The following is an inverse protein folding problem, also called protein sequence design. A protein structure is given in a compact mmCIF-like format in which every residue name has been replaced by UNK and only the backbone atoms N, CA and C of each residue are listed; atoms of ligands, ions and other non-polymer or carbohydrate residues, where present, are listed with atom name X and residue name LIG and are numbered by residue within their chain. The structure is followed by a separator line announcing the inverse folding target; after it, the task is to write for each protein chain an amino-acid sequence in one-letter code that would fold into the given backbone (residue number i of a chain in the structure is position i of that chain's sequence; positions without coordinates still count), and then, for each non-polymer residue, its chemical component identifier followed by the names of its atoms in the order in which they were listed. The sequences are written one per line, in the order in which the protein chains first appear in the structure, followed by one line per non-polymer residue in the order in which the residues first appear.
data_IF_111062048917
#
_entry.id   IF_111062048917
#
_cell.length_a   1.000
_cell.length_b   1.000
_cell.length_c   1.000
_cell.angle_alpha   90.00
_cell.angle_beta   90.00
_cell.angle_gamma   90.00
#
_symmetry.space_group_name_H-M   'P 1'
#
loop_
_entity.id
_entity.type
_entity.pdbx_description
1 polymer ?
#
# COMPACT_ATOMS: atom_id res chain seq x y z
N UNK A 1 -2.84 -11.48 25.55
CA UNK A 1 -3.90 -10.72 24.90
C UNK A 1 -5.56 -10.78 24.96
N UNK A 2 -6.35 -10.21 25.33
CA UNK A 2 -7.87 -10.58 24.91
C UNK A 2 -8.48 -10.82 23.09
N UNK A 3 -9.01 -11.86 22.73
CA UNK A 3 -8.83 -12.18 21.92
C UNK A 3 -10.00 -11.17 20.51
N UNK A 4 -10.53 -10.07 21.53
CA UNK A 4 -11.60 -8.44 21.19
C UNK A 4 -10.35 -8.12 20.30
N UNK A 5 -9.22 -7.66 21.00
CA UNK A 5 -7.85 -6.81 20.76
C UNK A 5 -7.06 -7.32 19.35
N UNK A 6 -7.26 -8.82 19.16
CA UNK A 6 -6.40 -9.19 17.97
C UNK A 6 -7.81 -8.93 16.95
N UNK A 7 -8.73 -9.84 16.74
CA UNK A 7 -9.92 -9.08 15.66
C UNK A 7 -9.63 -8.21 15.44
N UNK A 8 -9.79 -6.89 16.16
CA UNK A 8 -9.95 -6.00 15.85
C UNK A 8 -8.70 -5.31 15.07
N UNK A 9 -7.57 -5.85 15.64
CA UNK A 9 -5.90 -5.77 14.57
C UNK A 9 -5.69 -6.38 13.34
N UNK A 10 -6.50 -7.46 13.27
CA UNK A 10 -7.01 -8.14 11.88
C UNK A 10 -7.70 -7.22 10.88
N UNK A 11 -8.81 -6.62 11.15
CA UNK A 11 -9.92 -5.84 10.77
C UNK A 11 -9.63 -4.57 10.80
N UNK A 12 -8.83 -3.90 11.07
CA UNK A 12 -8.04 -2.55 11.13
C UNK A 12 -6.39 -3.15 9.75
N UNK A 13 -5.78 -3.92 9.93
CA UNK A 13 -4.95 -5.01 8.88
C UNK A 13 -5.48 -4.79 7.32
N UNK A 14 -6.41 -5.31 7.63
CA UNK A 14 -7.18 -5.46 5.91
C UNK A 14 -8.13 -4.18 5.64
N UNK A 15 -8.82 -3.73 6.43
CA UNK A 15 -9.12 -2.10 5.56
C UNK A 15 -8.23 -1.37 5.01
N UNK A 16 -7.08 -1.52 6.12
CA UNK A 16 -5.91 -0.69 5.47
C UNK A 16 -5.41 -1.28 4.30
N UNK A 17 -5.22 -2.79 4.09
CA UNK A 17 -4.68 -3.33 2.61
C UNK A 17 -5.64 -3.28 1.45
N UNK A 18 -7.13 -2.85 2.07
CA UNK A 18 -8.46 -3.16 1.26
C UNK A 18 -7.96 -1.36 0.73
N UNK A 19 -8.05 -0.50 1.49
CA UNK A 19 -8.23 0.90 1.44
C UNK A 19 -6.86 1.26 0.10
N UNK A 20 -5.91 0.70 0.48
CA UNK A 20 -4.09 1.48 0.02
C UNK A 20 -4.38 0.55 -1.13
N UNK A 21 -4.57 -0.95 -0.99
CA UNK A 21 -4.45 -1.49 -2.71
C UNK A 21 -5.51 -0.91 -3.75
N UNK A 22 -6.65 -0.94 -3.14
CA UNK A 22 -7.74 -0.23 -3.99
C UNK A 22 -7.93 0.88 -4.48
N UNK A 23 -7.35 1.79 -3.59
CA UNK A 23 -7.35 3.51 -4.15
C UNK A 23 -6.05 3.42 -5.13
N UNK A 24 -5.21 2.86 -4.51
CA UNK A 24 -3.74 2.80 -5.64
C UNK A 24 -4.23 2.23 -7.31
N UNK A 25 -4.90 0.92 -6.96
CA UNK A 25 -5.35 0.54 -7.98
C UNK A 25 -6.26 1.10 -8.82
N UNK A 26 -7.10 1.96 -8.18
CA UNK A 26 -8.32 2.50 -9.13
C UNK A 26 -7.67 4.05 -9.89
N UNK A 27 -6.45 4.39 -9.15
CA UNK A 27 -5.71 5.57 -9.33
C UNK A 27 -5.23 5.68 -10.80
N UNK A 28 -4.47 4.22 -10.77
CA UNK A 28 -3.66 3.98 -11.92
C UNK A 28 -4.45 3.43 -13.37
N UNK A 29 -5.68 2.39 -12.82
CA UNK A 29 -6.07 1.80 -13.93
C UNK A 29 -7.48 2.63 -14.39
N UNK A 30 -8.50 3.58 -13.91
CA UNK A 30 -9.26 4.56 -13.81
C UNK A 30 -9.41 5.60 -13.74
N UNK A 31 -8.58 6.37 -12.77
CA UNK A 31 -8.50 7.73 -12.89
C UNK A 31 -7.33 8.23 -13.35
N UNK A 32 -6.41 7.86 -13.52
CA UNK A 32 -5.01 8.53 -14.17
C UNK A 32 -5.27 8.28 -15.87
N UNK A 33 -6.17 6.89 -16.60
CA UNK A 33 -6.59 6.90 -17.80
C UNK A 33 -7.39 7.95 -18.54
N UNK A 34 -8.24 8.53 -17.57
CA UNK A 34 -9.81 8.55 -17.51
C UNK A 34 -9.43 10.40 -17.74
N UNK A 35 -8.73 11.28 -17.41
CA UNK A 35 -8.30 12.54 -17.30
C UNK A 35 -8.33 12.57 -18.73
N UNK A 36 -7.94 11.97 -19.53
CA UNK A 36 -7.78 12.39 -20.94
C UNK A 36 -8.52 13.27 -21.71
N UNK A 37 -9.97 12.63 -21.27
CA UNK A 37 -10.66 13.09 -21.36
C UNK A 37 -11.14 14.88 -21.53
N UNK A 38 -10.03 15.55 -20.68
CA UNK A 38 -10.07 16.81 -20.56
C UNK A 38 -8.83 17.82 -21.86
N UNK A 39 -9.17 18.43 -22.27
CA UNK A 39 -8.39 19.25 -23.21
C UNK A 39 -6.62 19.50 -22.65
N UNK A 40 -7.43 20.08 -21.65
CA UNK A 40 -5.82 21.23 -21.18
C UNK A 40 -5.10 20.08 -20.19
N UNK A 41 -3.79 20.18 -20.48
CA UNK A 41 -2.92 18.91 -19.60
C UNK A 41 -2.76 20.11 -18.35
N UNK A 42 -2.59 21.42 -17.60
CA UNK A 42 -2.45 21.63 -16.80
C UNK A 42 -3.53 21.72 -15.96
N UNK A 43 -4.87 21.15 -16.51
CA UNK A 43 -6.08 20.80 -15.52
C UNK A 43 -6.43 19.73 -15.29
N UNK A 44 -5.41 19.00 -16.49
CA UNK A 44 -5.39 17.29 -15.98
C UNK A 44 -5.01 17.05 -14.70
N UNK A 45 -3.44 18.23 -14.32
CA UNK A 45 -2.81 17.97 -13.27
C UNK A 45 -3.57 18.25 -12.00
N UNK A 46 -3.95 19.47 -12.18
CA UNK A 46 -4.50 19.95 -11.05
C UNK A 46 -5.55 19.06 -10.46
N UNK A 47 -7.12 18.71 -11.34
CA UNK A 47 -7.67 17.67 -11.16
C UNK A 47 -7.47 16.07 -10.49
N UNK A 48 -5.54 15.94 -11.00
CA UNK A 48 -5.10 14.48 -10.08
C UNK A 48 -4.75 15.34 -9.04
N UNK A 49 -3.92 16.50 -9.02
CA UNK A 49 -3.83 16.39 -7.18
C UNK A 49 -4.68 16.69 -6.36
N UNK A 50 -5.65 17.46 -6.69
CA UNK A 50 -6.84 17.76 -6.15
C UNK A 50 -7.44 16.19 -5.60
N UNK A 51 -7.61 14.96 -6.68
CA UNK A 51 -7.79 13.71 -6.25
C UNK A 51 -6.91 13.01 -5.20
N UNK A 52 -5.85 12.69 -5.79
CA UNK A 52 -4.44 12.75 -4.97
C UNK A 52 -4.37 13.25 -3.32
N UNK A 53 -4.45 14.65 -3.25
CA UNK A 53 -4.72 15.03 -1.66
C UNK A 53 -6.06 14.90 -1.01
N UNK A 54 -7.07 14.61 -1.85
CA UNK A 54 -7.69 14.34 -0.95
C UNK A 54 -8.75 12.76 -0.83
N UNK A 55 -7.46 11.61 -1.68
CA UNK A 55 -7.24 10.59 -0.68
C UNK A 55 -6.17 10.06 -0.21
N UNK A 56 -5.55 11.03 0.51
CA UNK A 56 -3.87 10.95 0.84
C UNK A 56 -4.38 10.46 2.10
N UNK A 57 -5.39 11.44 3.13
CA UNK A 57 -5.67 11.07 4.50
C UNK A 57 -5.66 9.71 4.61
N UNK A 58 -6.71 9.19 3.67
CA UNK A 58 -7.19 7.64 3.52
C UNK A 58 -6.04 6.66 3.18
N UNK A 59 -5.25 7.09 2.41
CA UNK A 59 -3.83 6.48 2.14
C UNK A 59 -2.91 6.40 3.54
N UNK A 60 -2.76 7.25 4.21
CA UNK A 60 -1.95 7.71 5.36
C UNK A 60 -2.65 6.88 6.32
N UNK A 61 -3.70 6.86 6.56
CA UNK A 61 -4.40 5.60 7.64
C UNK A 61 -3.97 4.26 7.01
N UNK A 62 -4.50 4.39 6.16
CA UNK A 62 -4.53 3.09 5.29
C UNK A 62 -2.69 1.96 5.48
N UNK A 63 -1.41 3.04 5.32
CA UNK A 63 -0.11 3.00 5.16
C UNK A 63 0.18 2.50 6.80
N UNK A 64 -0.15 3.13 8.01
CA UNK A 64 -0.40 3.77 9.22
C UNK A 64 -0.85 2.40 9.90
N UNK A 65 -1.56 1.81 9.45
CA UNK A 65 -2.86 0.73 9.98
C UNK A 65 -2.40 -0.93 9.91
N UNK A 66 -1.54 -0.67 8.24
CA UNK A 66 -0.87 -2.12 8.09
C UNK A 66 0.13 -2.24 8.66
N UNK A 67 1.06 -1.05 8.61
CA UNK A 67 2.56 -1.24 9.09
C UNK A 67 2.24 -1.37 10.70
N UNK A 68 1.62 -0.30 11.73
CA UNK A 68 1.35 -0.48 13.03
C UNK A 68 1.05 -2.23 13.58
N UNK A 69 -0.30 -2.74 12.23
CA UNK A 69 -0.87 -4.02 13.04
C UNK A 69 0.14 -4.95 12.71
N UNK A 70 1.19 -4.65 11.67
CA UNK A 70 2.07 -5.93 11.42
C UNK A 70 3.38 -5.88 12.43
N UNK A 71 4.12 -4.63 13.03
CA UNK A 71 4.95 -4.57 13.81
C UNK A 71 4.56 -5.30 15.18
N UNK A 72 3.32 -4.90 15.51
CA UNK A 72 2.71 -5.33 16.72
C UNK A 72 2.53 -7.09 16.73
N UNK A 73 2.18 -7.39 15.22
CA UNK A 73 1.59 -8.74 15.70
C UNK A 73 2.93 -9.64 15.92
N UNK A 74 3.91 -9.04 14.91
CA UNK A 74 5.45 -9.47 14.70
C UNK A 74 6.00 -9.70 16.04
N UNK A 75 5.78 -8.82 16.86
CA UNK A 75 6.65 -8.55 18.38
C UNK A 75 6.39 -9.67 18.71
N UNK A 76 5.14 -10.37 18.74
CA UNK A 76 4.46 -11.19 19.85
C UNK A 76 4.73 -12.81 19.38
N UNK A 77 5.90 -12.75 18.24
CA UNK A 77 6.76 -13.63 17.92
C UNK A 77 7.99 -14.78 18.30
N UNK A 78 8.12 -15.53 19.03
CA UNK A 78 9.91 -15.73 19.51
C UNK A 78 10.34 -16.05 18.44
N UNK A 79 9.59 -16.92 17.35
CA UNK A 79 10.62 -17.27 16.38
C UNK A 79 10.51 -19.14 16.50
N UNK A 80 10.85 -19.35 17.87
CA UNK A 80 11.08 -20.64 18.19
C UNK A 80 9.54 -21.67 18.33
N UNK A 81 8.33 -21.17 17.83
CA UNK A 81 6.95 -21.77 18.14
C UNK A 81 6.74 -22.18 16.57
N UNK A 82 7.66 -21.92 15.38
CA UNK A 82 6.74 -22.33 13.96
C UNK A 82 7.91 -22.61 13.18
N UNK A 83 7.04 -23.85 12.49
CA UNK A 83 7.84 -24.76 11.25
C UNK A 83 8.53 -23.78 9.99
N UNK A 84 9.63 -24.80 9.94
CA UNK A 84 10.52 -23.74 8.48
C UNK A 84 10.04 -23.21 7.40
N UNK A 85 8.71 -23.66 6.83
CA UNK A 85 7.85 -23.30 5.94
C UNK A 85 6.78 -22.23 6.23
N UNK A 86 6.33 -22.54 7.59
CA UNK A 86 5.50 -20.56 8.34
C UNK A 86 6.63 -19.97 8.31
N UNK A 87 8.09 -19.92 8.76
CA UNK A 87 9.01 -18.75 9.38
C UNK A 87 9.04 -18.47 7.87
N UNK A 88 9.28 -19.13 6.84
CA UNK A 88 9.88 -18.86 5.66
C UNK A 88 8.37 -17.72 4.85
N UNK A 89 7.30 -18.02 5.29
CA UNK A 89 6.19 -17.22 5.14
C UNK A 89 6.15 -15.97 5.22
N UNK A 90 6.40 -15.93 6.93
CA UNK A 90 6.07 -15.26 7.87
C UNK A 90 7.49 -14.17 7.23
N UNK A 91 8.39 -14.29 7.00
CA UNK A 91 9.35 -13.54 6.49
C UNK A 91 9.30 -12.65 4.99
N UNK A 92 8.97 -13.74 4.22
CA UNK A 92 8.42 -13.40 2.85
C UNK A 92 7.04 -12.08 3.27
N UNK A 93 6.73 -12.34 4.13
CA UNK A 93 5.16 -11.05 4.94
C UNK A 93 6.20 -9.79 5.30
N UNK A 94 7.07 -10.18 6.12
CA UNK A 94 8.04 -9.31 5.91
C UNK A 94 8.60 -8.27 5.09
N UNK A 95 9.13 -8.78 4.13
CA UNK A 95 9.75 -8.30 3.38
C UNK A 95 8.53 -7.05 2.48
N UNK A 96 7.34 -8.06 2.36
CA UNK A 96 6.55 -7.11 1.66
C UNK A 96 5.86 -6.12 2.23
N UNK A 97 5.86 -6.26 3.76
CA UNK A 97 4.92 -4.81 4.42
C UNK A 97 5.97 -4.33 4.32
N UNK A 98 7.53 -4.40 4.46
CA UNK A 98 8.64 -3.49 4.40
C UNK A 98 8.57 -2.55 2.75
N UNK A 99 8.11 -3.60 1.99
CA UNK A 99 8.13 -2.58 0.80
C UNK A 99 7.27 -1.71 0.55
N UNK A 100 6.00 -2.20 0.72
CA UNK A 100 4.84 -1.53 1.09
C UNK A 100 5.14 -0.29 1.48
N UNK A 101 5.04 -0.41 2.70
CA UNK A 101 5.40 0.70 4.41
C UNK A 101 6.41 1.51 3.33
N UNK A 102 7.69 1.33 3.10
CA UNK A 102 8.82 2.29 2.24
C UNK A 102 8.29 3.12 1.15
N UNK A 103 7.75 2.05 0.07
CA UNK A 103 7.16 2.95 -1.38
C UNK A 103 5.95 3.61 -1.29
N UNK A 104 5.05 3.57 0.11
CA UNK A 104 3.84 3.91 0.54
C UNK A 104 4.23 5.62 0.68
N UNK A 105 5.71 5.32 1.71
CA UNK A 105 5.70 6.77 2.65
C UNK A 105 6.82 7.84 1.35
N UNK A 106 7.34 7.08 0.72
CA UNK A 106 7.84 7.49 -0.55
C UNK A 106 7.37 8.24 -1.47
N UNK A 107 5.82 7.43 -1.73
CA UNK A 107 5.15 8.38 -2.68
C UNK A 107 4.25 9.32 -2.28
N UNK A 108 3.74 9.33 -0.66
CA UNK A 108 3.28 10.49 -0.47
C UNK A 108 4.25 11.69 0.07
N UNK A 109 5.69 11.20 0.05
CA UNK A 109 6.29 12.40 0.35
C UNK A 109 6.45 13.35 -1.37
N UNK A 110 7.15 12.24 -1.71
CA UNK A 110 7.55 12.71 -3.77
C UNK A 110 6.11 13.02 -4.23
N UNK A 111 4.90 12.99 -4.02
CA UNK A 111 4.23 13.12 -4.74
C UNK A 111 3.23 14.25 -3.87
N UNK A 112 4.03 14.75 -2.48
CA UNK A 112 2.95 16.03 -2.46
C UNK A 112 4.27 17.32 -2.42
N UNK A 113 5.46 16.68 -3.05
CA UNK A 113 6.32 18.10 -3.35
C UNK A 113 5.88 18.40 -4.98
N UNK A 114 5.83 17.15 -5.35
CA UNK A 114 5.33 17.25 -6.94
C UNK A 114 4.16 17.97 -6.93
N UNK A 115 3.10 17.57 -6.31
CA UNK A 115 1.72 17.75 -6.84
C UNK A 115 1.40 19.54 -6.53
N UNK A 116 2.30 19.64 -5.66
CA UNK A 116 2.24 21.25 -4.62
C UNK A 116 2.83 22.14 -6.37
N UNK A 117 3.27 21.24 -7.25
CA UNK A 117 3.38 22.29 -8.32
C UNK A 117 2.55 22.59 -9.61
N UNK A 118 1.79 21.61 -9.32
CA UNK A 118 0.64 21.40 -10.37
C UNK A 118 1.17 21.28 -11.81
N UNK A 119 2.04 20.62 -12.17
CA UNK A 119 3.04 20.57 -13.51
C UNK A 119 1.41 19.84 -14.71
N UNK A 120 1.93 20.43 -15.24
CA UNK A 120 1.07 19.77 -17.06
C UNK A 120 1.63 18.61 -16.88
N UNK A 121 0.26 17.12 -17.36
CA UNK A 121 0.23 16.45 -17.84
C UNK A 121 -0.39 15.49 -18.71
N UNK A 122 0.45 14.88 -19.48
CA UNK A 122 -0.67 13.98 -20.37
C UNK A 122 -1.69 13.14 -19.71
N UNK A 123 -1.16 12.61 -18.91
CA UNK A 123 -2.55 11.90 -18.00
C UNK A 123 -1.43 11.59 -16.68
N UNK A 124 -2.14 10.82 -15.89
CA UNK A 124 -1.61 10.67 -14.23
C UNK A 124 -0.26 9.78 -14.56
N UNK A 125 -0.08 8.62 -15.29
CA UNK A 125 0.83 8.50 -15.28
C UNK A 125 2.04 8.75 -16.45
N UNK A 126 1.76 9.74 -17.24
CA UNK A 126 2.42 10.42 -18.39
C UNK A 126 2.80 11.58 -18.33
N UNK A 127 3.74 12.29 -18.25
CA UNK A 127 4.12 13.46 -18.67
C UNK A 127 3.87 13.94 -20.06
N UNK A 128 3.31 15.40 -19.60
CA UNK A 128 3.13 16.66 -20.90
C UNK A 128 4.72 16.68 -21.76
N UNK A 129 4.15 17.18 -22.67
CA UNK A 129 5.45 17.64 -23.86
C UNK A 129 6.47 18.68 -23.02
N UNK A 130 5.32 19.68 -21.95
CA UNK A 130 5.75 21.15 -21.68
C UNK A 130 5.82 20.52 -19.97
N UNK A 131 6.10 19.40 -19.52
CA UNK A 131 6.26 19.26 -18.21
C UNK A 131 7.85 19.00 -17.86
N UNK A 132 8.43 20.08 -16.98
CA UNK A 132 9.64 20.12 -16.67
C UNK A 132 10.48 19.03 -16.26
N UNK A 133 11.83 19.13 -16.75
CA UNK A 133 12.34 17.45 -16.51
C UNK A 133 12.75 17.31 -15.12
N UNK A 134 12.56 18.25 -13.90
CA UNK A 134 12.35 17.90 -12.70
C UNK A 134 10.85 17.17 -12.21
N UNK A 135 9.82 17.81 -12.83
CA UNK A 135 8.91 16.54 -12.74
C UNK A 135 8.51 15.43 -13.55
N UNK A 136 9.21 15.82 -14.58
CA UNK A 136 9.10 14.09 -15.21
C UNK A 136 9.88 12.98 -14.37
N UNK A 137 10.79 13.82 -13.86
CA UNK A 137 11.52 12.57 -12.85
C UNK A 137 10.74 12.31 -12.07
N UNK A 138 10.12 13.27 -10.79
CA UNK A 138 9.29 12.95 -10.35
C UNK A 138 7.92 11.92 -10.61
N UNK A 139 6.74 12.20 -11.48
CA UNK A 139 5.98 11.37 -11.60
C UNK A 139 6.41 9.98 -12.03
N UNK A 140 7.10 9.73 -13.04
CA UNK A 140 7.91 8.44 -13.14
C UNK A 140 7.99 7.56 -12.26
N UNK A 141 9.21 8.45 -11.29
CA UNK A 141 9.11 7.85 -9.90
C UNK A 141 8.38 7.52 -8.98
N UNK A 142 6.95 8.37 -8.96
CA UNK A 142 5.82 8.12 -8.27
C UNK A 142 5.01 6.68 -9.30
N UNK A 143 5.11 6.45 -9.91
CA UNK A 143 4.11 5.70 -10.76
C UNK A 143 5.06 4.39 -10.62
N UNK A 144 6.21 4.55 -10.92
CA UNK A 144 6.95 3.33 -10.33
C UNK A 144 6.67 2.73 -8.88
N UNK A 145 6.80 3.71 -8.20
CA UNK A 145 6.94 3.57 -6.72
C UNK A 145 5.34 2.74 -6.41
N UNK A 146 4.29 3.54 -7.02
CA UNK A 146 2.93 3.06 -7.24
C UNK A 146 2.89 1.53 -7.58
N UNK A 147 3.08 1.31 -8.60
CA UNK A 147 3.02 -0.40 -8.93
C UNK A 147 3.81 -0.94 -8.01
N UNK A 148 4.78 -0.90 -7.49
CA UNK A 148 5.56 -1.70 -6.51
C UNK A 148 4.52 -1.92 -5.00
N UNK A 149 4.02 -0.66 -4.90
CA UNK A 149 3.21 -0.70 -3.94
C UNK A 149 1.88 -1.52 -4.07
N UNK A 150 0.80 -1.67 -5.06
CA UNK A 150 0.45 -2.28 -5.34
C UNK A 150 0.93 -3.86 -5.62
N UNK A 151 2.13 -4.22 -6.30
CA UNK A 151 2.23 -5.70 -6.24
C UNK A 151 2.51 -6.41 -4.96
N UNK A 152 3.36 -5.13 -3.91
CA UNK A 152 3.36 -5.41 -2.63
C UNK A 152 1.98 -6.13 -1.61
N UNK A 153 1.31 -4.95 -1.86
CA UNK A 153 -0.31 -5.14 -0.88
C UNK A 153 -0.68 -6.22 -1.43
N UNK A 154 -0.91 -6.64 -3.05
CA UNK A 154 -0.86 -7.74 -3.27
C UNK A 154 -0.45 -9.08 -2.66
N UNK A 155 0.68 -9.23 -2.73
CA UNK A 155 1.50 -9.92 -1.72
C UNK A 155 1.11 -10.13 -0.30
N UNK A 156 0.87 -9.17 -0.10
CA UNK A 156 0.51 -9.22 1.57
C UNK A 156 -0.43 -9.89 1.86
N UNK A 157 -2.06 -9.81 1.10
CA UNK A 157 -2.99 -10.36 1.02
C UNK A 157 -2.82 -11.91 0.71
N UNK A 158 -2.29 -12.56 -0.41
CA UNK A 158 -2.02 -13.23 -0.57
C UNK A 158 -1.52 -14.29 0.00
N UNK A 159 -0.54 -13.60 0.77
CA UNK A 159 0.04 -14.44 2.07
C UNK A 159 -0.54 -14.58 3.33
N UNK A 160 -1.59 -13.36 4.10
CA UNK A 160 -2.35 -13.57 5.03
C UNK A 160 -3.38 -14.58 4.74
N UNK A 161 -4.12 -14.54 3.02
CA UNK A 161 -4.85 -15.89 3.20
C UNK A 161 -4.67 -17.01 3.36
N UNK A 162 -3.01 -17.65 2.79
CA UNK A 162 -2.15 -18.81 2.82
C UNK A 162 -2.37 -19.02 4.58
N UNK A 163 -1.74 -17.90 5.26
CA UNK A 163 -1.18 -18.22 6.91
C UNK A 163 -2.47 -18.41 7.90
N UNK A 164 -3.61 -17.69 7.18
CA UNK A 164 -5.13 -18.20 8.03
C UNK A 164 -5.56 -19.24 7.52
N UNK A 165 -5.17 -19.98 6.03
CA UNK A 165 -6.08 -21.30 6.10
C UNK A 165 -4.67 -22.29 6.76
N UNK A 166 -3.42 -21.90 6.79
CA UNK A 166 -2.83 -22.90 7.69
C UNK A 166 -3.04 -23.17 8.79
N UNK A 167 -3.40 -21.95 9.81
CA UNK A 167 -3.96 -21.71 11.28
C UNK A 167 -4.90 -22.54 11.56
N UNK A 168 -6.04 -22.66 10.19
CA UNK A 168 -6.67 -23.97 10.55
C UNK A 168 -6.99 -24.78 10.39
N UNK A 169 -5.71 -25.23 9.98
CA UNK A 169 -5.20 -26.59 10.20
C UNK A 169 -3.85 -27.17 11.06
N UNK A 170 -3.72 -26.11 11.72
CA UNK A 170 -2.78 -26.74 12.89
C UNK A 170 -3.07 -25.99 14.48
N UNK A 171 -3.19 -27.22 15.33
CA UNK A 171 -3.74 -26.24 16.55
C UNK A 171 -2.27 -25.76 17.43
N UNK A 172 -0.87 -25.90 16.99
CA UNK A 172 0.01 -24.56 17.34
C UNK A 172 0.27 -23.68 16.80
N UNK A 173 -0.34 -23.20 15.42
CA UNK A 173 -0.54 -22.28 14.72
C UNK A 173 -1.50 -21.93 14.62
N UNK A 174 -2.50 -21.91 15.11
CA UNK A 174 -4.06 -21.52 15.54
C UNK A 174 -4.26 -20.59 16.66
N UNK A 175 -3.39 -21.00 18.00
CA UNK A 175 -2.95 -19.89 18.83
C UNK A 175 -2.20 -18.39 18.94
N UNK A 176 -1.16 -19.26 17.43
CA UNK A 176 0.03 -17.85 17.47
C UNK A 176 -0.85 -16.90 16.10
N UNK A 177 -1.61 -17.60 15.35
CA UNK A 177 -2.20 -16.62 14.11
C UNK A 177 -3.55 -15.83 14.70
N UNK A 178 -3.83 -16.05 15.75
CA UNK A 178 -4.99 -14.74 16.58
C UNK A 178 -3.92 -14.00 16.52
N UNK A 179 -2.89 -13.82 16.79
CA UNK A 179 -1.95 -12.19 17.28
C UNK A 179 -1.70 -11.50 16.01
N UNK A 180 -1.60 -12.67 14.96
CA UNK A 180 -0.90 -12.17 13.53
C UNK A 180 -1.85 -11.16 12.53
N UNK A 181 -1.51 -10.29 12.00
CA UNK A 181 -2.98 -9.81 11.02
C UNK A 181 -2.36 -10.65 9.89
#
# INVERSE_FOLDING_TARGET
MNAMWTGSALTLHNLGLAAGFGGSLFGQMALHPAVRTIDDTKERGEILNKAWMGFSPVNAFALGSVALTWIIGRSALSGGEIDSKTRGLVRAKDALVGIYTLSGISTLVIGRVWGSREPPVASGNEPAAETPEVDVKAQKAVNWLGRVNIVAAAGIIALTAILNIKAGRSHKWSLLSMVLP
#
